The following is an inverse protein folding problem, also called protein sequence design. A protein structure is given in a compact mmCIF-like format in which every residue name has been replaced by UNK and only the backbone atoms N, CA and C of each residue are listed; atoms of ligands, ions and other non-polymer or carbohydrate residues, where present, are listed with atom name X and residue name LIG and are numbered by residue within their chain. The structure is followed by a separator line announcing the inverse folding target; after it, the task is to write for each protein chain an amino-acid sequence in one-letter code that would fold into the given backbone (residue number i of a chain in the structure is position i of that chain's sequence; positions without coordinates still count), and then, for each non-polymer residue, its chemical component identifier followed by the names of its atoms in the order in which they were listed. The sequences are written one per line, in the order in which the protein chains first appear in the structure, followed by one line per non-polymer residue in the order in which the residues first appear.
data_IF_619923038215
#
_entry.id   IF_619923038215
#
_cell.length_a   1.000
_cell.length_b   1.000
_cell.length_c   1.000
_cell.angle_alpha   90.00
_cell.angle_beta   90.00
_cell.angle_gamma   90.00
#
_symmetry.space_group_name_H-M   'P 1'
#
loop_
_entity.id
_entity.type
_entity.pdbx_description
1 polymer ?
#
# COMPACT_ATOMS: atom_id res chain seq x y z
N UNK A 1 5.81 15.88 14.10
CA UNK A 1 4.71 16.26 12.76
C UNK A 1 5.29 14.80 11.68
N UNK A 2 4.53 14.31 10.62
CA UNK A 2 5.11 12.95 9.86
C UNK A 2 3.96 12.94 8.64
N UNK A 3 4.61 12.83 7.80
CA UNK A 3 3.57 12.54 6.17
C UNK A 3 2.72 11.10 6.44
N UNK A 4 2.02 10.66 6.10
CA UNK A 4 1.52 9.01 6.04
C UNK A 4 1.50 9.30 4.00
N UNK A 5 2.34 7.80 4.08
CA UNK A 5 2.66 7.54 2.97
C UNK A 5 1.64 6.04 2.50
N UNK A 6 0.96 6.16 1.70
CA UNK A 6 -0.35 4.81 1.26
C UNK A 6 0.17 4.73 -0.68
N UNK A 7 0.44 3.05 -0.44
CA UNK A 7 0.77 2.51 -1.93
C UNK A 7 -0.45 0.94 -1.78
N UNK A 8 -1.47 1.36 -3.01
CA UNK A 8 -2.34 0.27 -2.75
C UNK A 8 -1.80 -0.67 -4.03
N UNK A 9 -2.10 -1.39 -3.97
CA UNK A 9 -1.37 -2.87 -4.37
C UNK A 9 -2.80 -3.85 -4.85
N UNK A 10 -2.62 -4.53 -5.94
CA UNK A 10 -3.25 -6.08 -6.36
C UNK A 10 -2.59 -7.14 -6.10
N UNK A 11 -3.37 -8.07 -5.41
CA UNK A 11 -2.59 -9.58 -5.64
C UNK A 11 -3.02 -10.56 -6.70
N UNK A 12 -1.77 -10.56 -7.83
CA UNK A 12 -2.04 -11.23 -9.40
C UNK A 12 -1.43 -12.40 -8.88
N UNK A 13 -2.01 -13.26 -10.07
CA UNK A 13 -1.25 -14.73 -10.34
C UNK A 13 -0.50 -14.67 -11.46
N UNK A 14 0.67 -14.88 -11.81
CA UNK A 14 1.69 -14.81 -12.89
C UNK A 14 1.28 -15.94 -13.64
N UNK A 15 1.11 -16.11 -15.12
CA UNK A 15 0.72 -17.17 -16.27
C UNK A 15 0.83 -18.08 -16.06
N UNK A 16 2.52 -18.24 -15.67
CA UNK A 16 3.03 -19.26 -15.47
C UNK A 16 3.16 -20.06 -13.97
N UNK A 17 2.16 -19.82 -13.29
CA UNK A 17 2.13 -20.67 -12.15
C UNK A 17 1.73 -21.60 -12.19
N UNK A 18 1.86 -22.45 -11.18
CA UNK A 18 1.73 -24.37 -11.55
C UNK A 18 0.42 -24.35 -10.67
N UNK A 19 -0.66 -25.92 -11.06
CA UNK A 19 -1.84 -25.80 -10.29
C UNK A 19 -1.66 -25.33 -8.93
N UNK A 20 -0.89 -26.08 -7.61
CA UNK A 20 -0.59 -25.84 -6.53
C UNK A 20 -0.64 -24.17 -6.43
N UNK A 21 0.42 -23.21 -6.94
CA UNK A 21 0.16 -21.78 -6.69
C UNK A 21 -1.21 -21.24 -7.23
N UNK A 22 -1.83 -21.89 -8.21
CA UNK A 22 -3.29 -21.47 -8.52
C UNK A 22 -4.05 -22.02 -7.12
N UNK A 23 -3.93 -23.06 -6.54
CA UNK A 23 -5.09 -23.51 -5.92
C UNK A 23 -4.74 -22.58 -4.37
N UNK A 24 -3.04 -22.16 -4.04
CA UNK A 24 -2.85 -21.34 -2.88
C UNK A 24 -3.28 -19.58 -3.37
N UNK A 25 -3.29 -18.93 -4.09
CA UNK A 25 -4.04 -18.02 -4.42
C UNK A 25 -5.42 -17.92 -4.69
N UNK A 26 -6.21 -18.89 -5.16
CA UNK A 26 -7.77 -19.48 -4.87
C UNK A 26 -8.16 -19.21 -3.33
N UNK A 27 -7.29 -19.77 -2.64
CA UNK A 27 -7.35 -20.10 -1.28
C UNK A 27 -6.94 -18.56 -0.28
N UNK A 28 -6.57 -17.66 -1.16
CA UNK A 28 -6.25 -16.44 -0.64
C UNK A 28 -4.56 -16.23 -0.41
N UNK A 29 -3.93 -16.90 -0.49
CA UNK A 29 -2.27 -17.02 -0.26
C UNK A 29 -1.52 -16.68 -1.43
N UNK A 30 0.09 -16.01 -1.32
CA UNK A 30 0.82 -16.18 -2.51
C UNK A 30 0.33 -15.25 -3.50
N UNK A 31 0.77 -15.11 -4.63
CA UNK A 31 0.85 -14.49 -6.09
C UNK A 31 1.81 -13.20 -5.55
N UNK A 32 1.68 -12.47 -6.97
CA UNK A 32 2.60 -11.31 -6.53
C UNK A 32 2.15 -9.57 -6.28
N UNK A 33 2.40 -8.84 -5.94
CA UNK A 33 2.08 -7.54 -5.61
C UNK A 33 2.27 -6.57 -6.97
N UNK A 34 1.03 -5.69 -7.05
CA UNK A 34 1.41 -5.14 -8.58
C UNK A 34 0.97 -3.26 -7.70
N UNK A 35 1.93 -2.66 -7.85
CA UNK A 35 1.40 -1.28 -7.13
C UNK A 35 0.51 -0.76 -8.30
N UNK A 36 -0.35 -0.03 -7.77
CA UNK A 36 -1.37 0.83 -8.78
C UNK A 36 -1.42 2.18 -8.66
N UNK A 37 -0.83 2.54 -7.72
CA UNK A 37 -1.42 3.73 -7.24
C UNK A 37 -0.90 4.28 -5.77
N UNK A 38 -0.18 5.52 -5.40
CA UNK A 38 0.40 6.32 -4.39
C UNK A 38 -0.19 7.44 -3.75
N UNK A 39 -0.67 7.75 -2.47
CA UNK A 39 -0.91 9.04 -2.04
C UNK A 39 0.19 8.94 -0.55
N UNK A 40 0.36 10.70 -0.84
CA UNK A 40 0.22 10.58 0.59
C UNK A 40 -0.14 12.03 1.13
N UNK A 41 -0.38 12.01 2.39
CA UNK A 41 -1.71 13.05 3.05
C UNK A 41 -0.74 13.65 4.13
N UNK A 42 -0.63 14.70 4.50
CA UNK A 42 -0.58 15.10 6.30
C UNK A 42 -1.99 14.22 6.87
N UNK A 43 -1.47 13.93 8.23
CA UNK A 43 -2.48 13.35 9.24
C UNK A 43 -3.82 14.41 9.36
N UNK A 44 -3.55 15.36 9.30
CA UNK A 44 -4.94 16.63 9.32
C UNK A 44 -5.62 16.63 8.01
N UNK A 45 -5.03 15.87 6.68
CA UNK A 45 -5.55 16.16 5.88
C UNK A 45 -7.11 14.68 5.59
N UNK A 46 -6.53 13.85 6.68
CA UNK A 46 -7.08 12.15 6.51
C UNK A 46 -8.18 11.80 7.85
N UNK A 47 -9.43 12.46 7.44
CA UNK A 47 -10.41 11.98 8.12
C UNK A 47 -10.61 10.41 8.42
N UNK A 48 -9.84 9.93 8.18
CA UNK A 48 -10.02 8.55 8.25
C UNK A 48 -10.09 7.42 7.31
N UNK A 49 -9.09 6.20 7.63
CA UNK A 49 -9.58 5.20 6.61
C UNK A 49 -10.14 5.03 5.57
N UNK A 50 -11.61 5.35 6.28
CA UNK A 50 -13.12 5.09 5.60
C UNK A 50 -13.01 6.10 3.99
N UNK A 51 -12.40 7.41 4.34
CA UNK A 51 -12.04 8.26 3.60
C UNK A 51 -11.37 8.26 2.29
N UNK A 52 -9.96 7.37 2.57
CA UNK A 52 -8.84 7.38 2.16
C UNK A 52 -9.41 5.54 1.07
N UNK A 53 -10.10 5.08 1.55
CA UNK A 53 -10.53 4.04 0.91
C UNK A 53 -11.75 4.65 -0.38
N UNK A 54 -12.73 5.70 0.12
CA UNK A 54 -13.75 6.27 -1.11
C UNK A 54 -12.81 7.03 -1.68
N UNK A 55 -11.87 7.94 -1.35
CA UNK A 55 -11.28 8.81 -2.33
C UNK A 55 -10.56 7.69 -3.37
N UNK A 56 -10.16 6.31 -2.96
CA UNK A 56 -8.87 5.15 -3.68
C UNK A 56 -9.97 5.10 -4.75
N UNK A 57 -11.25 4.57 -4.83
CA UNK A 57 -12.30 4.40 -5.38
C UNK A 57 -12.64 5.29 -6.52
N UNK A 58 -12.48 6.40 -6.12
CA UNK A 58 -12.52 7.59 -7.47
C UNK A 58 -11.71 7.62 -8.57
N UNK A 59 -10.63 7.52 -8.24
CA UNK A 59 -9.10 6.82 -9.44
C UNK A 59 -9.61 5.41 -9.75
N UNK A 60 -10.84 4.91 -9.49
CA UNK A 60 -10.89 3.49 -10.72
C UNK A 60 -10.43 2.48 -10.34
N UNK A 61 -9.72 2.11 -9.19
CA UNK A 61 -8.77 1.25 -9.05
C UNK A 61 -9.76 -0.22 -7.61
N UNK A 62 -9.38 -0.96 -8.66
CA UNK A 62 -10.11 -2.09 -7.39
C UNK A 62 -8.54 -2.87 -6.51
N UNK A 63 -8.59 -2.23 -5.62
CA UNK A 63 -7.36 -2.82 -5.17
C UNK A 63 -7.32 -3.91 -4.05
N UNK A 64 -6.73 -4.57 -3.96
CA UNK A 64 -6.84 -5.98 -2.74
C UNK A 64 -6.45 -5.67 -1.34
N UNK A 65 -5.05 -4.81 -1.36
CA UNK A 65 -4.41 -4.16 -0.30
C UNK A 65 -3.87 -2.48 -0.06
N UNK A 66 -3.70 -2.12 0.75
CA UNK A 66 -3.14 -0.62 0.75
C UNK A 66 -2.02 -0.75 1.87
N UNK A 67 -0.94 -0.31 1.58
CA UNK A 67 0.29 -0.54 2.49
C UNK A 67 0.62 0.85 2.97
N UNK A 68 0.86 0.57 4.36
CA UNK A 68 0.63 2.20 5.10
C UNK A 68 2.12 2.07 5.74
N UNK A 69 2.75 3.92 5.58
CA UNK A 69 4.12 4.04 6.47
C UNK A 69 3.80 5.86 6.67
N UNK A 70 4.73 5.88 7.48
CA UNK A 70 5.79 7.12 7.75
C UNK A 70 6.23 7.68 7.59
N UNK A 71 6.32 9.47 7.32
CA UNK A 71 8.11 10.04 6.74
C UNK A 71 7.81 10.99 8.29
N UNK A 72 8.95 10.77 8.68
CA UNK A 72 9.00 11.48 9.46
C UNK A 72 9.63 13.08 9.06
N UNK A 73 9.06 14.02 10.16
CA UNK A 73 9.59 15.31 9.83
C UNK A 73 10.37 16.00 10.51
N UNK A 74 11.25 16.90 10.28
CA UNK A 74 12.44 17.23 10.95
C UNK A 74 12.34 18.48 11.30
N UNK A 75 12.74 19.26 12.47
CA UNK A 75 12.84 20.90 12.70
C UNK A 75 11.32 21.31 12.91
N UNK A 76 10.50 20.09 13.73
CA UNK A 76 9.37 20.16 13.87
C UNK A 76 8.43 20.74 12.80
N UNK A 77 8.82 20.62 11.56
CA UNK A 77 8.14 20.53 10.31
C UNK A 77 7.87 19.44 9.88
N UNK A 78 6.57 19.38 9.00
CA UNK A 78 6.29 17.39 8.37
C UNK A 78 6.75 18.05 6.96
N UNK A 79 7.20 16.68 6.37
CA UNK A 79 7.63 16.76 5.20
C UNK A 79 6.76 17.10 4.08
N UNK A 80 7.16 17.70 3.26
CA UNK A 80 6.39 18.39 2.11
C UNK A 80 6.27 16.38 0.73
N UNK A 81 5.09 17.14 0.51
CA UNK A 81 4.93 15.97 -1.01
C UNK A 81 6.02 15.67 -1.86
N UNK A 82 6.96 16.87 -2.26
CA UNK A 82 8.36 16.22 -3.23
C UNK A 82 9.00 15.79 -2.14
N UNK A 83 9.31 15.91 -0.87
CA UNK A 83 10.28 15.28 -0.11
C UNK A 83 9.74 13.99 0.35
N UNK A 84 8.43 13.64 0.11
CA UNK A 84 7.97 12.44 0.47
C UNK A 84 8.04 11.56 -0.78
N UNK A 85 8.22 11.53 -2.13
CA UNK A 85 8.74 11.05 -3.49
C UNK A 85 9.55 9.82 -3.59
N UNK A 86 10.96 10.13 -2.69
CA UNK A 86 11.56 9.27 -2.48
C UNK A 86 11.21 8.03 -2.03
N UNK A 87 10.75 8.84 -0.94
CA UNK A 87 10.30 7.50 0.09
C UNK A 87 8.91 6.64 -0.69
N UNK A 88 8.30 7.61 -1.50
CA UNK A 88 6.80 6.31 -1.93
C UNK A 88 7.37 5.50 -3.47
N UNK A 89 8.42 6.30 -3.62
CA UNK A 89 9.35 5.22 -4.84
C UNK A 89 9.62 4.15 -4.38
N UNK A 90 10.52 4.33 -3.25
CA UNK A 90 10.93 3.02 -2.02
C UNK A 90 10.11 2.17 -1.87
N UNK A 91 8.75 2.50 -1.59
CA UNK A 91 7.82 1.66 -0.97
C UNK A 91 7.14 0.69 -2.21
N UNK A 92 7.17 1.60 -3.54
CA UNK A 92 6.73 0.72 -4.58
C UNK A 92 7.83 -0.15 -5.20
N UNK A 93 9.17 0.19 -4.93
CA UNK A 93 10.11 -0.79 -5.48
C UNK A 93 10.17 -1.53 -4.43
N UNK A 94 9.88 -1.43 -2.92
CA UNK A 94 10.13 -2.84 -2.22
C UNK A 94 8.62 -3.53 -2.12
N UNK A 95 7.62 -3.51 -2.53
CA UNK A 95 6.33 -3.61 -2.33
C UNK A 95 6.62 -4.58 -4.11
N UNK A 96 6.90 -4.51 -4.72
CA UNK A 96 7.31 -5.46 -6.18
C UNK A 96 8.60 -6.40 -5.80
N UNK A 97 9.42 -6.35 -5.01
CA UNK A 97 10.40 -7.03 -4.78
C UNK A 97 10.27 -7.74 -3.18
N UNK A 98 8.73 -7.77 -3.35
CA UNK A 98 8.05 -8.47 -1.37
C UNK A 98 9.03 -8.42 -0.56
N UNK A 99 9.43 -6.92 -0.34
CA UNK A 99 10.38 -6.83 0.59
C UNK A 99 9.07 -5.56 1.47
N UNK A 100 8.32 -6.19 2.05
CA UNK A 100 7.04 -5.69 2.47
C UNK A 100 6.90 -5.34 4.72
N UNK A 101 7.79 -6.31 5.15
CA UNK A 101 7.98 -6.20 6.43
C UNK A 101 8.47 -4.82 7.37
N UNK A 102 8.46 -3.83 6.40
CA UNK A 102 8.35 -2.14 7.15
C UNK A 102 6.97 -1.41 6.56
N UNK A 103 6.19 -1.97 6.62
CA UNK A 103 5.10 -1.71 6.20
C UNK A 103 3.97 -1.96 6.66
N UNK A 104 2.51 -1.34 6.87
CA UNK A 104 1.43 -2.40 7.77
C UNK A 104 0.24 -2.31 6.33
N UNK A 105 0.26 -3.52 6.70
CA UNK A 105 -1.09 -3.59 5.34
C UNK A 105 -1.95 -3.62 5.79
N UNK A 106 -2.93 -3.46 4.73
CA UNK A 106 -4.29 -3.01 5.48
C UNK A 106 -5.33 -3.76 4.27
N UNK A 107 -6.38 -4.31 4.82
CA UNK A 107 -7.89 -4.62 3.94
C UNK A 107 -8.60 -3.55 3.40
N UNK A 108 -9.81 -3.82 2.70
CA UNK A 108 -10.39 -2.68 2.23
C UNK A 108 -11.60 -2.23 3.72
N UNK A 109 -11.22 -2.75 4.65
CA UNK A 109 -11.87 -2.46 5.74
C UNK A 109 -11.11 -1.53 6.90
N UNK A 110 -10.07 -1.33 6.58
CA UNK A 110 -9.19 -0.74 7.38
C UNK A 110 -8.36 -1.47 8.45
N UNK A 111 -8.31 -3.10 8.47
CA UNK A 111 -8.09 -4.46 9.23
C UNK A 111 -6.82 -4.21 8.84
N UNK A 112 -5.65 -4.22 9.66
CA UNK A 112 -4.52 -5.20 9.48
C UNK A 112 -4.46 -6.45 9.23
N UNK A 113 -3.87 -6.87 8.39
CA UNK A 113 -3.30 -7.89 7.66
C UNK A 113 -1.97 -8.39 7.88
N UNK A 114 -2.03 -9.74 7.59
CA UNK A 114 -0.30 -10.47 7.83
C UNK A 114 -0.58 -11.08 6.35
N UNK A 115 0.37 -10.54 5.84
CA UNK A 115 0.74 -11.18 4.53
C UNK A 115 1.92 -12.58 4.60
N UNK A 116 1.77 -13.48 3.76
CA UNK A 116 2.71 -14.71 4.31
C UNK A 116 3.44 -15.31 2.93
#
# INVERSE_FOLDING_TARGET
PQRLLFVFANAVLPDDSTPEQRAGFAAGHGGALIPLMCVDKAPEELAGFAALAEESHQFGTDWAVVFAASLSGRDGRAPTSKEADPALQQMIAAIKAGVIGSFIPFDRRGQPMRLE
#
